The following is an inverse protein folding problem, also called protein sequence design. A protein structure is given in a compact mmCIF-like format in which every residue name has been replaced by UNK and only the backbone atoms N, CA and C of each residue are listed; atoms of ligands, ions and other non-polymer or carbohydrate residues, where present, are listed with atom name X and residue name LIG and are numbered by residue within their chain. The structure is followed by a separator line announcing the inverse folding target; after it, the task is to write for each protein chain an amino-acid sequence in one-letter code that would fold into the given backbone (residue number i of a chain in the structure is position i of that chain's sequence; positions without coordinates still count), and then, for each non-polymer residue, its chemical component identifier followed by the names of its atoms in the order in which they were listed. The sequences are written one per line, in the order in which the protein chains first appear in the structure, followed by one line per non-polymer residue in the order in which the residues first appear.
data_IF_948160197530
#
_entry.id   IF_948160197530
#
_cell.length_a   1.000
_cell.length_b   1.000
_cell.length_c   1.000
_cell.angle_alpha   90.00
_cell.angle_beta   90.00
_cell.angle_gamma   90.00
#
_symmetry.space_group_name_H-M   'P 1'
#
loop_
_entity.id
_entity.type
_entity.pdbx_description
1 polymer ?
#
# COMPACT_ATOMS: atom_id res chain seq x y z
N UNK A 1 5.14 -11.66 -26.27
CA UNK A 1 4.80 -11.57 -24.84
C UNK A 1 3.68 -10.78 -24.51
N UNK A 2 3.25 -10.87 -23.33
CA UNK A 2 2.04 -10.52 -22.69
C UNK A 2 2.82 -9.80 -21.49
N UNK A 3 1.77 -8.49 -21.60
CA UNK A 3 2.31 -7.38 -20.63
C UNK A 3 0.86 -7.64 -19.36
N UNK A 4 1.89 -7.86 -18.30
CA UNK A 4 0.72 -7.94 -16.75
C UNK A 4 0.63 -6.62 -16.57
N UNK A 5 -0.13 -5.79 -15.76
CA UNK A 5 -0.93 -5.35 -16.09
C UNK A 5 -1.88 -5.21 -14.59
N UNK A 6 -1.35 -4.00 -13.44
CA UNK A 6 -1.72 -4.28 -12.31
C UNK A 6 -2.26 -2.77 -12.32
N UNK A 7 -3.60 -2.38 -10.60
CA UNK A 7 -3.59 -1.09 -10.29
C UNK A 7 -3.58 -0.83 -9.20
N UNK A 8 -3.69 0.31 -8.57
CA UNK A 8 -3.61 0.54 -7.22
C UNK A 8 -4.80 0.58 -6.44
N UNK A 9 -5.04 -0.21 -5.44
CA UNK A 9 -6.48 -0.69 -5.02
C UNK A 9 -7.21 0.65 -4.04
N UNK A 10 -6.64 1.82 -4.22
CA UNK A 10 -7.08 3.04 -3.18
C UNK A 10 -8.35 3.30 -4.02
N UNK A 11 -8.75 3.62 -5.61
CA UNK A 11 -9.99 3.42 -5.97
C UNK A 11 -11.05 2.15 -5.53
N UNK A 12 -10.58 1.59 -4.82
CA UNK A 12 -11.81 0.83 -4.60
C UNK A 12 -11.71 0.04 -2.79
N UNK A 13 -11.29 1.08 -2.14
CA UNK A 13 -11.09 1.15 -1.10
C UNK A 13 -13.01 0.90 -0.38
N UNK A 14 -13.80 1.12 -0.97
CA UNK A 14 -15.28 0.73 -0.26
C UNK A 14 -15.45 -0.54 -0.17
N UNK A 15 -15.01 -1.40 -1.01
CA UNK A 15 -14.69 -2.89 -0.99
C UNK A 15 -13.46 -3.70 -0.29
N UNK A 16 -13.85 -4.95 0.04
CA UNK A 16 -12.53 -5.32 0.99
C UNK A 16 -11.86 -5.77 0.17
N UNK A 17 -10.65 -5.92 0.34
CA UNK A 17 -9.61 -6.73 -0.40
C UNK A 17 -9.75 -7.62 -1.56
N UNK A 18 -10.62 -8.81 -0.72
CA UNK A 18 -11.02 -10.16 -2.08
C UNK A 18 -11.69 -9.51 -2.95
N UNK A 19 -12.84 -8.81 -2.87
CA UNK A 19 -13.83 -8.27 -3.74
C UNK A 19 -12.72 -7.24 -4.61
N UNK A 20 -11.49 -6.50 -4.24
CA UNK A 20 -11.40 -5.30 -4.76
C UNK A 20 -10.62 -6.08 -6.14
N UNK A 21 -9.65 -7.05 -5.46
CA UNK A 21 -9.13 -7.91 -6.26
C UNK A 21 -10.14 -8.94 -7.67
N UNK A 22 -11.22 -9.13 -7.18
CA UNK A 22 -12.36 -9.97 -8.24
C UNK A 22 -12.28 -8.85 -9.29
N UNK A 23 -12.98 -8.26 -8.79
CA UNK A 23 -12.73 -6.54 -9.90
C UNK A 23 -11.71 -6.19 -10.26
N UNK A 24 -10.80 -6.11 -10.23
CA UNK A 24 -9.36 -6.13 -11.05
C UNK A 24 -9.11 -7.39 -12.17
N UNK A 25 -9.43 -8.33 -11.43
CA UNK A 25 -9.24 -10.11 -12.30
C UNK A 25 -10.01 -9.67 -13.13
N UNK A 26 -11.57 -9.32 -13.07
CA UNK A 26 -12.68 -9.25 -14.36
C UNK A 26 -12.17 -8.62 -14.88
N UNK A 27 -11.37 -7.37 -15.17
CA UNK A 27 -10.99 -6.26 -16.00
C UNK A 27 -9.75 -6.54 -16.34
N UNK A 28 -8.94 -7.80 -16.07
CA UNK A 28 -7.96 -8.19 -16.75
C UNK A 28 -6.52 -8.21 -16.44
N UNK A 29 -7.19 -7.57 -14.88
CA UNK A 29 -5.93 -6.67 -14.45
C UNK A 29 -4.86 -7.96 -13.75
N UNK A 30 -3.70 -8.35 -13.40
CA UNK A 30 -2.93 -9.19 -13.19
C UNK A 30 -2.63 -9.04 -11.50
N UNK A 31 -2.01 -7.48 -10.68
CA UNK A 31 -1.69 -7.13 -9.79
C UNK A 31 -2.35 -6.01 -9.15
N UNK A 32 -2.05 -5.77 -8.21
CA UNK A 32 -2.59 -4.79 -7.29
C UNK A 32 -1.26 -3.79 -6.84
N UNK A 33 -1.39 -2.61 -6.53
CA UNK A 33 -0.17 -2.10 -5.44
C UNK A 33 -1.61 -1.62 -4.27
N UNK A 34 -0.74 -1.75 -3.25
CA UNK A 34 -1.85 -1.31 -2.00
C UNK A 34 -1.64 -0.46 -1.16
N UNK A 35 -1.94 0.26 -0.50
CA UNK A 35 -1.83 1.67 0.42
C UNK A 35 -1.51 1.02 1.98
N UNK A 36 -0.63 1.87 2.13
CA UNK A 36 0.60 0.86 3.59
C UNK A 36 0.31 2.34 4.94
N UNK A 37 -0.11 3.16 4.52
CA UNK A 37 0.28 4.45 5.00
C UNK A 37 -0.23 6.00 4.55
N UNK A 38 0.14 6.84 5.26
CA UNK A 38 0.21 8.25 4.41
C UNK A 38 -0.99 9.18 4.88
N UNK A 39 -1.05 9.69 3.78
CA UNK A 39 -2.99 10.45 4.15
C UNK A 39 -4.32 10.04 3.66
N UNK A 40 -4.03 8.55 3.04
CA UNK A 40 -5.02 8.13 2.74
C UNK A 40 -5.23 6.64 3.42
N UNK A 41 -6.31 5.93 3.90
CA UNK A 41 -6.44 4.95 4.94
C UNK A 41 -6.18 3.65 4.24
N UNK A 42 -5.66 3.01 4.95
CA UNK A 42 -5.09 1.24 4.17
C UNK A 42 -6.17 0.26 4.76
N UNK A 43 -7.33 0.57 3.89
CA UNK A 43 -8.02 -0.91 4.68
C UNK A 43 -7.67 -2.07 3.97
N UNK A 44 -6.96 -2.15 2.65
CA UNK A 44 -6.77 -3.33 2.04
C UNK A 44 -5.55 -3.60 2.66
N UNK A 45 -4.85 -3.55 3.89
CA UNK A 45 -3.94 -4.19 4.32
C UNK A 45 -3.50 -3.50 5.66
N UNK A 46 -3.75 -4.45 6.64
CA UNK A 46 -3.58 -4.29 8.41
C UNK A 46 -2.49 -4.36 8.56
N UNK A 47 -2.05 -3.16 8.79
CA UNK A 47 -0.40 -3.09 8.98
C UNK A 47 0.14 -3.35 10.27
N UNK A 48 -0.36 -3.28 11.45
CA UNK A 48 -0.48 -3.68 12.56
C UNK A 48 -0.34 -4.67 12.86
N UNK A 49 -1.25 -5.85 11.93
CA UNK A 49 -1.35 -7.35 12.26
C UNK A 49 -0.46 -7.62 11.60
N UNK A 50 -0.43 -7.37 10.70
CA UNK A 50 0.73 -7.99 9.27
C UNK A 50 1.96 -7.90 9.89
N UNK A 51 2.99 -6.66 10.70
CA UNK A 51 3.94 -6.34 11.15
C UNK A 51 4.10 -7.70 12.44
N UNK A 52 3.31 -7.67 12.99
CA UNK A 52 3.33 -8.66 14.59
C UNK A 52 3.46 -10.22 14.24
N UNK A 53 2.64 -10.74 13.21
CA UNK A 53 2.51 -12.02 13.03
C UNK A 53 2.74 -12.51 11.74
N UNK A 54 3.57 -13.48 11.54
CA UNK A 54 4.25 -14.56 10.24
C UNK A 54 2.75 -15.09 9.77
N UNK A 55 2.06 -16.04 10.60
CA UNK A 55 0.83 -16.54 10.11
C UNK A 55 -0.43 -15.04 9.21
N UNK A 56 -0.22 -14.22 10.27
CA UNK A 56 -1.36 -12.95 9.31
C UNK A 56 -0.53 -12.77 8.26
N UNK A 57 0.78 -12.87 7.85
CA UNK A 57 1.19 -12.36 6.57
C UNK A 57 0.74 -13.68 5.10
N UNK A 58 1.05 -14.75 5.79
CA UNK A 58 0.87 -16.15 4.78
C UNK A 58 -0.35 -15.78 4.88
N UNK A 59 -1.80 -16.11 5.33
CA UNK A 59 -3.25 -15.57 5.35
C UNK A 59 -3.13 -14.57 3.85
N UNK A 60 -2.75 -13.30 4.60
CA UNK A 60 -2.68 -12.15 3.51
C UNK A 60 -2.04 -12.23 2.28
N UNK A 61 -0.63 -13.20 2.33
CA UNK A 61 -0.53 -13.66 0.49
C UNK A 61 -1.59 -14.42 0.05
N UNK A 62 -1.90 -15.60 0.97
CA UNK A 62 -3.01 -16.78 0.32
C UNK A 62 -4.01 -15.91 0.10
N UNK A 63 -4.77 -14.50 0.08
CA UNK A 63 -5.62 -14.15 -0.70
C UNK A 63 -5.49 -13.60 -2.11
N UNK A 64 -4.39 -13.62 -2.20
CA UNK A 64 -3.63 -12.48 -3.80
C UNK A 64 -3.77 -14.57 -4.52
N UNK A 65 -2.72 -15.09 -3.75
CA UNK A 65 -2.45 -16.38 -4.47
C UNK A 65 -3.96 -17.11 -4.91
N UNK A 66 -4.82 -17.40 -4.13
CA UNK A 66 -6.11 -17.89 -4.22
C UNK A 66 -7.23 -17.23 -5.35
N UNK A 67 -6.44 -16.02 -5.35
CA UNK A 67 -7.15 -14.99 -6.53
C UNK A 67 -6.14 -14.97 -7.85
N UNK A 68 -5.29 -15.86 -7.84
CA UNK A 68 -4.17 -15.47 -8.84
C UNK A 68 -3.65 -14.31 -9.20
N UNK A 69 -3.12 -13.09 -8.01
CA UNK A 69 -3.21 -11.92 -8.51
C UNK A 69 -1.75 -11.72 -7.68
N UNK A 70 -0.83 -11.15 -8.26
CA UNK A 70 0.09 -10.10 -7.54
C UNK A 70 -0.12 -9.58 -6.71
N UNK A 71 0.45 -9.49 -5.57
CA UNK A 71 0.82 -8.45 -4.86
C UNK A 71 1.94 -7.63 -5.27
N UNK A 72 1.88 -6.41 -6.57
CA UNK A 72 3.07 -5.55 -7.35
C UNK A 72 4.11 -4.82 -6.71
N UNK A 73 2.83 -4.06 -5.43
CA UNK A 73 3.83 -3.08 -4.51
C UNK A 73 2.90 -2.75 -3.39
N UNK A 74 3.33 -2.16 -2.56
CA UNK A 74 3.19 -1.60 -1.27
C UNK A 74 3.40 0.08 -1.50
N UNK A 75 2.44 1.03 -1.43
CA UNK A 75 2.16 2.30 -1.43
C UNK A 75 2.35 3.27 -0.28
N UNK A 76 2.99 4.05 -0.07
CA UNK A 76 2.68 5.27 1.14
C UNK A 76 2.45 6.55 0.60
N UNK A 77 1.03 6.88 0.66
CA UNK A 77 0.42 8.42 0.31
C UNK A 77 0.88 9.55 1.30
N UNK A 78 2.74 9.88 1.24
CA UNK A 78 3.03 10.30 2.17
C UNK A 78 3.54 12.20 1.85
N UNK A 79 3.88 12.60 3.10
CA UNK A 79 4.78 13.65 2.73
C UNK A 79 5.50 13.75 4.05
N UNK A 80 6.73 13.15 4.35
CA UNK A 80 7.81 13.09 4.86
C UNK A 80 8.92 14.31 5.39
N UNK A 81 8.88 14.87 4.71
CA UNK A 81 9.53 16.56 4.53
C UNK A 81 8.05 17.43 4.97
N UNK A 82 7.19 17.23 5.24
CA UNK A 82 6.34 18.21 6.00
C UNK A 82 6.85 18.88 7.31
N UNK A 83 6.67 20.24 7.41
CA UNK A 83 7.52 20.90 8.69
C UNK A 83 6.19 20.70 10.10
N UNK A 84 4.96 20.81 9.12
CA UNK A 84 4.00 20.03 10.46
C UNK A 84 4.67 18.44 10.92
N UNK A 85 4.87 18.51 12.62
CA UNK A 85 5.08 17.36 12.99
C UNK A 85 4.11 15.87 12.99
N UNK A 86 2.71 16.60 13.07
CA UNK A 86 1.69 15.64 13.42
C UNK A 86 1.80 14.91 11.56
N UNK A 87 2.30 15.51 10.60
CA UNK A 87 2.34 15.00 9.09
C UNK A 87 3.66 14.44 8.80
N UNK A 88 4.40 15.45 9.01
CA UNK A 88 6.33 14.72 9.09
C UNK A 88 6.55 13.70 9.73
N UNK A 89 6.38 13.63 11.13
CA UNK A 89 6.92 12.44 11.89
C UNK A 89 6.10 10.97 11.41
N UNK A 90 4.73 11.73 11.36
CA UNK A 90 4.00 10.05 11.43
C UNK A 90 4.04 9.63 10.17
N UNK A 91 4.11 10.55 8.73
CA UNK A 91 4.34 10.05 7.22
C UNK A 91 5.97 9.58 7.65
N UNK A 92 6.88 9.81 7.99
CA UNK A 92 8.08 9.03 7.98
C UNK A 92 8.25 7.80 8.92
N UNK A 93 7.20 7.81 10.23
CA UNK A 93 7.34 6.64 10.61
C UNK A 93 6.26 5.58 9.80
N UNK A 94 5.46 5.97 8.85
CA UNK A 94 4.77 5.03 7.81
C UNK A 94 5.01 4.25 7.11
N UNK A 95 6.44 5.32 6.49
CA UNK A 95 7.33 5.15 5.47
C UNK A 95 8.47 3.71 5.99
N UNK A 96 8.73 4.13 7.36
CA UNK A 96 9.92 3.11 7.63
C UNK A 96 9.02 1.81 7.53
N UNK A 97 7.85 1.90 7.97
CA UNK A 97 6.91 0.42 8.13
C UNK A 97 7.02 -0.11 7.37
N UNK A 98 6.43 0.20 6.08
CA UNK A 98 6.34 0.00 4.79
C UNK A 98 7.34 -0.46 4.23
N UNK A 99 8.28 0.26 4.38
CA UNK A 99 10.04 -0.07 4.37
C UNK A 99 9.93 -1.98 4.48
N UNK A 100 9.90 -2.19 6.34
CA UNK A 100 10.45 -3.06 6.65
C UNK A 100 8.87 -4.38 6.08
N UNK A 101 7.56 -4.03 6.17
CA UNK A 101 6.56 -4.84 6.07
C UNK A 101 6.77 -4.92 4.58
N UNK A 102 7.35 -4.73 3.47
CA UNK A 102 7.81 -4.83 2.16
C UNK A 102 9.05 -5.92 2.08
N UNK A 103 9.60 -5.95 3.13
CA UNK A 103 10.55 -7.01 3.28
C UNK A 103 9.91 -8.29 3.90
N UNK A 104 8.95 -8.11 4.76
CA UNK A 104 8.01 -9.19 5.28
C UNK A 104 7.35 -10.22 4.31
N UNK A 105 6.56 -9.28 3.39
CA UNK A 105 6.42 -9.68 2.40
C UNK A 105 6.88 -10.50 1.18
N UNK A 106 8.35 -10.09 0.64
CA UNK A 106 9.19 -10.36 -0.34
C UNK A 106 8.72 -9.79 -1.20
N UNK A 107 7.91 -8.23 -0.80
CA UNK A 107 7.73 -7.19 -2.06
C UNK A 107 8.73 -6.47 -2.05
N UNK A 108 9.33 -6.53 -3.60
CA UNK A 108 10.48 -5.36 -3.80
C UNK A 108 10.39 -4.02 -4.27
N UNK A 109 8.75 -3.89 -4.60
CA UNK A 109 8.29 -2.11 -4.84
C UNK A 109 7.74 -1.51 -3.98
N UNK A 110 8.29 -0.60 -3.47
CA UNK A 110 7.76 0.17 -2.57
C UNK A 110 7.27 1.92 -3.47
N UNK A 111 5.97 2.13 -3.52
CA UNK A 111 5.80 3.61 -4.09
C UNK A 111 5.80 4.78 -3.09
N UNK A 112 6.75 5.51 -2.78
CA UNK A 112 6.46 6.81 -1.79
C UNK A 112 6.30 8.09 -2.76
N UNK A 113 5.86 9.07 -1.66
CA UNK A 113 6.16 10.24 -2.16
C UNK A 113 7.68 10.82 -1.31
N UNK A 114 8.22 11.87 -2.53
CA UNK A 114 9.61 12.94 -1.71
C UNK A 114 8.71 13.50 -1.04
N UNK A 115 7.76 14.19 -1.07
CA UNK A 115 7.25 15.11 0.07
C UNK A 115 7.76 16.69 -0.29
N UNK A 116 7.38 17.09 0.06
CA UNK A 116 7.74 18.51 0.12
C UNK A 116 7.81 19.80 1.37
N UNK A 117 9.05 20.11 2.06
CA UNK A 117 9.17 20.76 3.23
C UNK A 117 8.06 22.39 3.33
N UNK A 118 7.85 22.78 2.64
CA UNK A 118 6.81 23.85 2.73
C UNK A 118 5.50 24.13 1.96
N UNK A 119 4.68 23.06 1.74
CA UNK A 119 3.76 23.12 0.46
C UNK A 119 2.75 23.82 1.60
N UNK A 120 2.43 23.18 2.55
CA UNK A 120 1.32 23.30 3.49
C UNK A 120 0.95 24.26 4.19
N UNK A 121 1.92 25.43 4.21
CA UNK A 121 1.44 27.49 4.58
C UNK A 121 1.82 27.31 3.30
N UNK A 122 1.85 27.27 2.31
CA UNK A 122 1.61 28.30 1.03
C UNK A 122 1.06 27.88 0.28
N UNK A 123 -0.19 26.73 0.32
CA UNK A 123 -1.07 26.04 -0.73
C UNK A 123 -2.42 27.09 -0.51
N UNK A 124 -2.31 28.64 -0.45
CA UNK A 124 -3.20 29.62 -0.52
C UNK A 124 -3.33 30.20 -1.88
#
# INVERSE_FOLDING_TARGET
MSMNIGAYTACLHNYDLAEALDILKTNGLTGAEVNVGGFIPSPHCPVDTLMASQTAREDYLGIFEDKEMRLAGLNTSDNPLSPLPDVGLRHAYDLRRAIELAGKLGVTDLVCMSGTPGSDRHAK
#
